data_IF_202394596769
#
_entry.id   IF_202394596769
#
_cell.length_a   1.000
_cell.length_b   1.000
_cell.length_c   1.000
_cell.angle_alpha   90.00
_cell.angle_beta   90.00
_cell.angle_gamma   90.00
#
_symmetry.space_group_name_H-M   'P 1'
#
loop_
_entity.id
_entity.type
_entity.pdbx_description
1 polymer ?
#
# COMPACT_ATOMS: atom_id res chain seq x y z
N UNK A 1 15.76 14.52 7.20
CA UNK A 1 16.19 14.96 6.24
C UNK A 1 15.54 14.64 5.38
N UNK A 2 14.74 15.02 4.25
CA UNK A 2 14.09 13.99 2.59
C UNK A 2 15.39 14.33 1.70
N UNK A 3 15.71 12.98 1.33
CA UNK A 3 16.55 13.21 0.12
C UNK A 3 15.85 14.54 -0.91
N UNK A 4 16.75 15.11 -1.31
CA UNK A 4 15.99 16.25 -2.61
C UNK A 4 16.10 15.08 -3.68
N UNK A 5 16.37 14.32 -3.80
CA UNK A 5 15.60 13.29 -4.95
C UNK A 5 14.74 12.75 -4.69
N UNK A 6 14.05 12.38 -3.33
CA UNK A 6 13.01 12.11 -2.74
C UNK A 6 11.76 13.47 -3.09
N UNK A 7 12.49 14.16 -2.93
CA UNK A 7 11.21 15.59 -2.68
C UNK A 7 10.93 15.64 -4.75
N UNK A 8 12.10 15.59 -5.28
CA UNK A 8 11.43 15.77 -6.46
C UNK A 8 10.88 14.66 -7.72
N UNK A 9 11.03 13.28 -6.77
CA UNK A 9 9.89 12.00 -7.20
C UNK A 9 8.63 12.68 -6.61
N UNK A 10 8.63 12.98 -5.51
CA UNK A 10 6.96 13.46 -4.81
C UNK A 10 6.04 14.63 -5.83
N UNK A 11 7.68 15.17 -6.20
CA UNK A 11 6.68 16.37 -7.27
C UNK A 11 6.21 15.98 -8.50
N UNK A 12 7.17 15.53 -9.12
CA UNK A 12 6.99 14.83 -10.25
C UNK A 12 5.87 13.55 -10.06
N UNK A 13 5.53 12.99 -9.40
CA UNK A 13 4.68 11.66 -9.12
C UNK A 13 3.11 12.89 -8.63
N UNK A 14 3.54 13.66 -8.24
CA UNK A 14 2.30 14.86 -7.97
C UNK A 14 1.86 15.48 -8.84
N UNK A 15 2.79 15.77 -9.79
CA UNK A 15 2.59 16.83 -11.06
C UNK A 15 2.09 15.28 -12.23
N UNK A 16 2.24 13.90 -12.22
CA UNK A 16 1.65 13.24 -13.36
C UNK A 16 0.29 12.88 -12.57
N UNK A 17 -0.13 12.49 -11.17
CA UNK A 17 -1.15 12.66 -10.95
C UNK A 17 -2.20 13.55 -11.08
N UNK A 18 -1.41 14.68 -11.05
CA UNK A 18 -2.53 16.35 -11.37
C UNK A 18 -2.95 16.61 -12.69
N UNK A 19 -1.83 15.99 -13.93
CA UNK A 19 -2.37 15.85 -15.02
C UNK A 19 -3.20 14.47 -15.36
N UNK A 20 -3.05 13.51 -14.87
CA UNK A 20 -3.76 12.10 -15.25
C UNK A 20 -5.86 12.77 -14.69
N UNK A 21 -5.74 13.23 -13.84
CA UNK A 21 -6.57 13.80 -13.44
C UNK A 21 -7.07 15.34 -14.31
N UNK A 22 -6.64 16.03 -14.43
CA UNK A 22 -6.67 16.74 -15.34
C UNK A 22 -6.97 16.51 -16.55
N UNK A 23 -6.05 15.83 -17.00
CA UNK A 23 -6.61 15.25 -18.27
C UNK A 23 -7.78 14.19 -18.85
N UNK A 24 -8.76 13.91 -17.58
CA UNK A 24 -9.60 13.64 -17.57
C UNK A 24 -10.67 14.79 -18.05
N UNK A 25 -10.16 15.35 -18.72
CA UNK A 25 -10.84 16.39 -19.86
C UNK A 25 -11.83 14.61 -20.79
N UNK A 26 -13.37 15.76 -20.53
CA UNK A 26 -14.30 14.35 -20.94
C UNK A 26 -13.63 14.09 -22.30
N UNK A 27 -13.63 12.63 -22.78
CA UNK A 27 -13.71 11.59 -24.05
C UNK A 27 -14.95 12.08 -24.40
N UNK A 28 -14.81 13.43 -25.20
CA UNK A 28 -16.10 13.82 -25.77
C UNK A 28 -16.09 13.39 -27.12
N UNK A 29 -16.20 11.84 -27.27
CA UNK A 29 -16.94 11.21 -28.24
C UNK A 29 -17.96 11.83 -28.87
N UNK A 30 -18.62 12.37 -29.97
CA UNK A 30 -19.90 12.97 -30.52
C UNK A 30 -21.26 11.64 -29.91
N UNK A 31 -21.80 12.37 -28.77
CA UNK A 31 -22.60 11.38 -28.19
C UNK A 31 -23.87 11.74 -29.11
N UNK A 32 -24.04 11.02 -29.98
CA UNK A 32 -25.62 11.08 -30.82
C UNK A 32 -26.55 11.56 -30.24
N UNK A 33 -27.12 12.83 -30.00
CA UNK A 33 -28.26 13.30 -29.71
C UNK A 33 -29.72 12.41 -29.74
N UNK A 34 -29.97 12.24 -28.60
CA UNK A 34 -31.10 11.25 -28.19
C UNK A 34 -32.75 11.57 -29.55
N UNK A 35 -32.71 11.16 -30.30
CA UNK A 35 -33.64 10.42 -32.01
C UNK A 35 -34.54 9.94 -31.27
N UNK A 36 -35.63 9.82 -31.97
CA UNK A 36 -36.46 8.73 -32.52
C UNK A 36 -35.74 7.29 -32.45
N UNK A 37 -35.81 6.41 -31.67
CA UNK A 37 -35.18 4.99 -31.96
C UNK A 37 -33.70 4.84 -31.59
N UNK A 38 -32.91 6.24 -30.99
CA UNK A 38 -31.71 6.18 -30.28
C UNK A 38 -31.47 5.61 -28.66
N UNK A 39 -30.61 5.09 -28.12
CA UNK A 39 -30.00 4.82 -26.95
C UNK A 39 -30.65 5.95 -25.97
N UNK A 40 -31.32 4.91 -24.71
CA UNK A 40 -31.80 6.14 -23.76
C UNK A 40 -30.50 7.25 -23.25
N UNK A 41 -31.55 8.01 -22.89
CA UNK A 41 -30.73 9.23 -22.16
C UNK A 41 -29.64 8.91 -20.70
N UNK A 42 -28.38 8.93 -21.28
CA UNK A 42 -27.48 8.50 -19.71
C UNK A 42 -27.69 8.80 -18.35
N UNK A 43 -28.36 8.12 -17.36
CA UNK A 43 -28.83 8.43 -15.99
C UNK A 43 -27.65 9.80 -15.63
N UNK A 44 -28.11 10.59 -14.81
CA UNK A 44 -27.27 11.27 -13.78
C UNK A 44 -26.02 10.82 -13.13
N UNK A 45 -25.15 10.80 -13.21
CA UNK A 45 -24.23 10.15 -11.74
C UNK A 45 -24.01 11.27 -10.71
N UNK A 46 -24.32 10.79 -9.56
CA UNK A 46 -24.57 11.40 -8.29
C UNK A 46 -22.67 11.26 -8.28
N UNK A 47 -21.65 12.06 -8.51
CA UNK A 47 -19.97 12.06 -8.38
C UNK A 47 -19.64 11.50 -6.96
N UNK A 48 -20.36 12.19 -6.01
CA UNK A 48 -20.35 11.35 -4.34
C UNK A 48 -20.35 9.88 -4.22
N UNK A 49 -21.71 9.78 -4.55
CA UNK A 49 -21.52 8.41 -4.79
C UNK A 49 -20.95 7.48 -5.16
N UNK A 50 -20.71 7.57 -6.39
CA UNK A 50 -19.32 7.14 -7.47
C UNK A 50 -18.29 7.21 -6.71
N UNK A 51 -17.45 8.35 -5.93
CA UNK A 51 -15.94 7.94 -4.83
C UNK A 51 -16.80 7.58 -3.86
N UNK A 52 -18.02 7.45 -3.13
CA UNK A 52 -17.72 6.96 -2.07
C UNK A 52 -17.79 5.35 -1.76
N UNK A 53 -18.50 4.72 -3.41
CA UNK A 53 -18.44 3.37 -3.96
C UNK A 53 -16.92 2.74 -4.12
N UNK A 54 -16.39 3.77 -5.21
CA UNK A 54 -15.13 3.29 -5.53
C UNK A 54 -13.78 3.36 -4.67
N UNK A 55 -13.76 4.72 -3.85
CA UNK A 55 -12.93 4.92 -2.70
C UNK A 55 -13.37 4.18 -1.21
N UNK A 56 -14.77 4.40 -0.63
CA UNK A 56 -15.00 4.49 0.50
C UNK A 56 -15.47 3.24 0.71
N UNK A 57 -16.03 1.91 -0.26
CA UNK A 57 -15.80 0.26 -0.22
C UNK A 57 -14.72 0.16 0.36
N UNK A 58 -13.76 0.17 -0.61
CA UNK A 58 -12.38 -0.74 -0.13
C UNK A 58 -11.66 -0.27 0.53
N UNK A 59 -11.56 0.99 1.22
CA UNK A 59 -11.51 1.53 2.33
C UNK A 59 -12.06 0.80 3.79
N UNK A 60 -13.32 1.10 3.68
CA UNK A 60 -14.49 0.61 4.83
C UNK A 60 -14.05 -0.48 5.11
N UNK A 61 -13.77 -1.65 4.05
CA UNK A 61 -13.41 -3.05 3.68
C UNK A 61 -11.96 -3.08 4.47
N UNK A 62 -10.71 -2.50 4.05
CA UNK A 62 -9.96 -2.42 4.72
C UNK A 62 -9.61 -2.52 6.35
N UNK A 63 -10.12 -0.99 7.02
CA UNK A 63 -10.34 -0.68 7.92
C UNK A 63 -11.10 -1.81 9.08
N UNK A 64 -12.62 -2.82 8.28
CA UNK A 64 -13.13 -3.96 8.98
C UNK A 64 -12.12 -4.94 9.10
N UNK A 65 -11.35 -5.49 8.35
CA UNK A 65 -10.50 -5.99 8.24
C UNK A 65 -9.11 -5.71 9.30
N UNK A 66 -8.69 -4.69 9.19
CA UNK A 66 -7.74 -4.12 10.13
C UNK A 66 -8.54 -4.96 11.64
N UNK A 67 -9.77 -3.85 11.94
CA UNK A 67 -10.04 -4.02 13.38
C UNK A 67 -10.53 -5.52 13.23
N UNK A 68 -10.84 -6.49 12.71
CA UNK A 68 -11.06 -8.12 12.54
C UNK A 68 -10.15 -8.27 13.68
N UNK A 69 -8.44 -8.40 13.08
CA UNK A 69 -7.15 -8.83 13.01
C UNK A 69 -6.75 -8.13 14.92
N UNK A 70 -6.56 -6.43 14.64
CA UNK A 70 -6.33 -6.09 15.28
C UNK A 70 -6.73 -5.75 16.96
N UNK A 71 -8.12 -5.58 16.78
CA UNK A 71 -8.66 -5.86 17.89
C UNK A 71 -8.80 -6.72 19.16
N UNK A 72 -8.76 -7.77 18.72
CA UNK A 72 -8.42 -9.09 19.52
C UNK A 72 -7.31 -8.85 20.25
N UNK A 73 -6.35 -8.86 19.61
CA UNK A 73 -5.07 -8.57 20.26
C UNK A 73 -4.89 -7.06 21.06
N UNK A 74 -5.23 -6.28 21.02
CA UNK A 74 -5.70 -4.88 21.76
C UNK A 74 -6.41 -5.26 22.73
N UNK A 75 -7.44 -6.09 22.78
CA UNK A 75 -8.43 -6.39 23.82
C UNK A 75 -7.48 -7.48 25.10
N UNK A 76 -6.47 -7.95 24.46
CA UNK A 76 -5.85 -8.64 25.21
C UNK A 76 -4.77 -8.37 25.99
N UNK A 77 -4.28 -6.85 25.18
CA UNK A 77 -2.68 -6.44 25.67
C UNK A 77 -1.97 -6.47 25.37
N UNK A 78 -2.17 -7.06 24.42
CA UNK A 78 -0.70 -7.38 23.50
C UNK A 78 0.23 -5.75 22.78
N UNK A 79 1.61 -6.21 22.94
CA UNK A 79 2.16 -4.82 22.84
C UNK A 79 2.36 -5.20 21.00
N UNK A 80 2.00 -4.66 19.67
CA UNK A 80 2.09 -4.52 18.88
C UNK A 80 3.32 -3.39 18.10
N UNK A 81 3.55 -2.87 18.76
CA UNK A 81 5.47 -2.22 18.29
C UNK A 81 6.21 -3.04 17.62
N UNK A 82 6.55 -2.68 16.58
CA UNK A 82 7.78 -2.86 15.74
C UNK A 82 8.78 -4.00 16.35
N UNK A 83 9.41 -3.46 17.46
CA UNK A 83 9.84 -4.28 18.34
C UNK A 83 9.88 -5.74 18.95
N UNK A 84 8.67 -5.98 19.26
CA UNK A 84 7.46 -6.55 20.26
C UNK A 84 7.56 -7.76 19.64
N UNK A 85 7.13 -7.18 18.01
CA UNK A 85 6.74 -8.35 16.38
C UNK A 85 7.97 -9.12 16.45
N UNK A 86 7.61 -10.64 16.44
CA UNK A 86 8.76 -11.75 16.04
C UNK A 86 9.16 -11.58 14.82
N UNK A 87 10.55 -11.30 14.40
CA UNK A 87 11.17 -11.24 12.77
C UNK A 87 10.24 -12.64 11.96
N UNK A 88 9.65 -11.89 10.89
CA UNK A 88 8.80 -12.69 10.23
C UNK A 88 9.98 -13.23 9.37
N UNK A 89 9.90 -14.68 8.93
CA UNK A 89 10.46 -15.41 7.71
C UNK A 89 10.66 -14.82 6.53
N UNK A 90 11.61 -13.71 5.74
CA UNK A 90 11.09 -13.21 4.79
C UNK A 90 11.87 -13.46 3.32
N UNK A 91 11.35 -13.63 2.34
CA UNK A 91 11.71 -14.46 0.85
C UNK A 91 12.84 -13.90 0.57
N UNK A 92 13.29 -12.73 0.92
CA UNK A 92 14.84 -12.04 0.82
C UNK A 92 16.19 -12.92 1.88
N UNK A 93 16.01 -13.50 2.48
CA UNK A 93 16.73 -14.67 3.61
C UNK A 93 16.75 -13.92 5.13
N UNK A 94 15.39 -13.01 5.47
CA UNK A 94 15.35 -12.40 6.57
C UNK A 94 15.23 -13.62 7.57
N UNK A 95 14.86 -13.15 9.37
CA UNK A 95 15.95 -13.71 10.21
C UNK A 95 15.46 -15.40 10.41
N UNK A 96 16.44 -16.12 9.67
CA UNK A 96 15.95 -17.95 10.88
C UNK A 96 16.67 -17.82 11.78
N UNK A 97 16.86 -17.01 12.70
CA UNK A 97 18.01 -16.94 13.73
C UNK A 97 17.96 -15.58 14.64
N UNK A 98 17.57 -15.38 15.92
CA UNK A 98 17.42 -14.53 17.03
C UNK A 98 18.32 -13.43 16.54
N UNK A 99 18.30 -11.86 16.89
CA UNK A 99 19.12 -10.76 16.66
C UNK A 99 20.33 -11.24 17.12
N UNK A 100 21.39 -11.37 16.67
CA UNK A 100 22.44 -11.01 16.94
C UNK A 100 23.17 -12.95 16.61
N UNK A 101 22.32 -13.65 16.26
CA UNK A 101 22.72 -15.10 16.12
C UNK A 101 23.14 -15.82 14.95
N UNK A 102 24.76 -16.03 14.76
CA UNK A 102 25.22 -16.15 13.79
C UNK A 102 25.07 -17.40 13.26
N UNK A 103 25.45 -18.07 12.01
CA UNK A 103 25.28 -19.16 12.02
C UNK A 103 26.15 -20.16 12.26
N UNK A 104 26.42 -21.18 12.84
CA UNK A 104 27.42 -22.05 13.05
C UNK A 104 28.42 -22.74 11.99
N UNK A 105 29.74 -22.91 12.32
CA UNK A 105 30.59 -23.36 11.05
C UNK A 105 30.17 -24.71 10.35
N UNK A 106 29.65 -24.64 9.04
CA UNK A 106 28.98 -26.07 9.10
C UNK A 106 30.21 -26.64 8.47
N UNK A 107 31.41 -26.44 9.12
CA UNK A 107 32.99 -27.50 8.80
C UNK A 107 33.84 -26.68 9.63
N UNK A 108 35.11 -27.76 9.73
CA UNK A 108 36.05 -27.04 10.81
C UNK A 108 37.12 -25.99 9.80
N UNK A 109 36.65 -25.34 8.49
CA UNK A 109 37.42 -24.73 7.45
C UNK A 109 36.04 -24.15 7.00
N UNK A 110 35.06 -23.12 7.58
CA UNK A 110 34.42 -22.28 7.67
C UNK A 110 35.01 -20.85 7.96
N UNK A 111 34.62 -20.13 6.95
CA UNK A 111 35.36 -18.88 7.20
C UNK A 111 33.67 -18.03 6.82
N UNK A 112 32.34 -18.75 7.75
CA UNK A 112 30.87 -17.88 8.30
C UNK A 112 31.73 -17.03 9.18
N UNK A 113 32.48 -15.37 8.86
CA UNK A 113 32.76 -14.33 9.35
C UNK A 113 31.62 -13.60 9.52
N UNK A 114 31.17 -13.46 10.68
CA UNK A 114 29.64 -12.30 11.32
C UNK A 114 30.29 -10.92 11.17
N UNK A 115 29.44 -10.10 10.60
CA UNK A 115 29.71 -8.60 10.39
C UNK A 115 28.16 -8.08 11.79
N UNK A 116 28.69 -7.67 12.42
CA UNK A 116 28.17 -6.86 13.62
C UNK A 116 27.56 -5.63 13.45
N UNK A 117 26.94 -4.73 13.80
CA UNK A 117 26.95 -3.09 13.62
C UNK A 117 26.31 -2.90 14.67
N UNK A 118 26.03 -2.36 16.02
CA UNK A 118 25.03 -1.40 16.52
C UNK A 118 24.80 -0.20 16.79
N UNK A 119 23.38 -0.04 16.41
CA UNK A 119 23.16 1.08 16.44
C UNK A 119 22.69 1.96 17.96
#
# INVERSE_FOLDING_TARGET
>A
MTSTVVRRLLAVSSLVALLVVGSAVAASADTPEPRPGSWEPKPDVDLLHAFLLLGGVPLLIMILITLLFVAPALARGADLSPNALEPENQWLGGPRKAAGELAAPDSEDSKAGGAGGSW
#
